data_IF_881071828107
#
_entry.id   IF_881071828107
#
_cell.length_a   1.000
_cell.length_b   1.000
_cell.length_c   1.000
_cell.angle_alpha   90.00
_cell.angle_beta   90.00
_cell.angle_gamma   90.00
#
_symmetry.space_group_name_H-M   'P 1'
#
loop_
_entity.id
_entity.type
_entity.pdbx_description
1 polymer ?
#
# COMPACT_ATOMS: atom_id res chain seq x y z
N UNK A 1 13.69 -23.39 8.22
CA UNK A 1 13.62 -22.12 7.87
C UNK A 1 13.13 -21.24 8.53
N UNK A 2 13.51 -20.56 9.16
CA UNK A 2 12.53 -19.79 10.04
C UNK A 2 12.17 -17.83 9.90
N UNK A 3 10.93 -17.45 10.29
CA UNK A 3 10.17 -16.50 9.91
C UNK A 3 11.04 -15.10 10.40
N UNK A 4 12.14 -14.53 10.07
CA UNK A 4 12.96 -14.14 11.30
C UNK A 4 14.06 -13.41 9.85
N UNK A 5 13.31 -12.52 8.95
CA UNK A 5 14.47 -12.06 7.52
C UNK A 5 13.67 -10.71 7.10
N UNK A 6 12.77 -10.34 7.23
CA UNK A 6 12.26 -9.34 6.29
C UNK A 6 11.60 -7.78 7.58
N UNK A 7 12.32 -7.70 8.49
CA UNK A 7 12.09 -6.40 9.17
C UNK A 7 13.57 -5.34 8.86
N UNK A 8 14.26 -5.09 7.62
CA UNK A 8 15.01 -4.12 7.50
C UNK A 8 14.20 -2.85 7.56
N UNK A 9 13.62 -2.02 8.59
CA UNK A 9 13.10 -0.94 8.44
C UNK A 9 14.01 -0.03 7.51
N UNK A 10 13.54 0.57 6.45
CA UNK A 10 14.51 1.61 5.67
C UNK A 10 13.72 2.67 5.37
N UNK A 11 13.42 3.71 6.38
CA UNK A 11 12.96 5.10 6.11
C UNK A 11 12.14 5.59 6.64
N UNK A 12 11.30 5.88 7.97
CA UNK A 12 9.99 6.92 8.02
C UNK A 12 10.03 7.86 6.89
N UNK A 13 8.83 7.49 6.17
CA UNK A 13 8.21 8.60 5.23
C UNK A 13 7.65 9.10 6.18
N UNK A 14 7.07 10.71 6.17
CA UNK A 14 6.47 10.82 7.64
C UNK A 14 4.77 10.43 7.62
N UNK A 15 4.23 9.77 8.96
CA UNK A 15 3.10 9.37 9.13
C UNK A 15 1.83 10.22 8.82
N UNK A 16 1.86 11.09 7.91
CA UNK A 16 1.02 12.12 7.18
C UNK A 16 1.12 11.83 5.27
N UNK A 17 2.21 11.16 5.17
CA UNK A 17 1.88 10.82 3.83
C UNK A 17 0.83 10.79 3.01
N UNK A 18 0.20 9.90 3.02
CA UNK A 18 -1.17 9.64 1.68
C UNK A 18 -2.47 10.02 2.28
N UNK A 19 -2.93 10.42 0.83
CA UNK A 19 -4.81 10.76 0.89
C UNK A 19 -5.52 9.88 0.01
N UNK A 20 -6.79 10.22 0.07
CA UNK A 20 -7.65 9.63 -0.91
C UNK A 20 -7.27 10.17 -2.25
N UNK A 21 -7.53 9.49 -3.07
CA UNK A 21 -7.12 9.35 -4.64
C UNK A 21 -5.80 9.30 -4.90
N UNK A 22 -4.69 9.19 -3.59
CA UNK A 22 -3.27 9.60 -4.09
C UNK A 22 -3.26 8.08 -5.23
N UNK A 23 -2.51 7.92 -6.35
CA UNK A 23 -2.09 7.13 -6.71
C UNK A 23 -0.75 6.39 -6.32
N UNK A 24 -0.21 5.26 -5.42
CA UNK A 24 0.34 4.23 -4.91
C UNK A 24 1.30 3.47 -5.55
N UNK A 25 1.82 3.01 -5.13
CA UNK A 25 2.84 1.42 -5.77
C UNK A 25 3.03 0.79 -4.12
N UNK A 26 3.24 -0.43 -4.79
CA UNK A 26 3.51 -1.72 -3.56
C UNK A 26 5.09 -1.40 -3.52
N UNK A 27 5.74 -2.06 -2.55
CA UNK A 27 7.56 -2.60 -2.45
C UNK A 27 6.91 -3.44 -1.63
N UNK A 28 5.84 -4.07 -1.28
CA UNK A 28 5.82 -5.54 -1.11
C UNK A 28 4.96 -6.19 -1.49
N UNK A 29 5.00 -7.83 -1.14
CA UNK A 29 3.69 -8.24 -1.63
C UNK A 29 2.84 -8.11 -0.66
N UNK A 30 1.67 -7.76 -0.94
CA UNK A 30 0.41 -7.72 -0.04
C UNK A 30 -0.76 -8.60 -0.72
N UNK A 31 -1.60 -9.56 0.87
CA UNK A 31 -2.62 -10.14 0.50
C UNK A 31 -3.58 -9.04 0.53
N UNK A 32 -4.23 -9.48 -0.82
CA UNK A 32 -5.98 -8.49 -0.37
C UNK A 32 -6.78 -8.68 0.13
N UNK A 33 -7.72 -8.68 -0.28
CA UNK A 33 -9.47 -8.72 0.88
C UNK A 33 -9.97 -10.09 0.79
N UNK A 34 -9.78 -10.56 -0.90
CA UNK A 34 -10.24 -11.56 -1.72
C UNK A 34 -9.46 -12.79 -1.25
N UNK A 35 -8.20 -12.68 -0.69
CA UNK A 35 -7.03 -13.74 -0.61
C UNK A 35 -5.81 -14.07 -1.77
N UNK A 36 -6.41 -12.80 -2.71
CA UNK A 36 -4.87 -13.15 -3.65
C UNK A 36 -3.44 -12.62 -3.18
N UNK A 37 -2.86 -12.58 -3.67
CA UNK A 37 -1.53 -11.92 -3.76
C UNK A 37 -1.22 -10.85 -4.61
N UNK A 38 -1.29 -9.77 -4.07
CA UNK A 38 -0.66 -8.30 -4.89
C UNK A 38 0.65 -8.69 -4.97
N UNK A 39 1.41 -8.51 -6.54
CA UNK A 39 2.59 -8.13 -6.20
C UNK A 39 3.43 -7.13 -5.63
N UNK A 40 4.83 -7.04 -4.86
CA UNK A 40 5.12 -5.39 -5.31
C UNK A 40 5.43 -5.19 -6.82
N UNK A 41 5.50 -3.81 -6.38
CA UNK A 41 5.41 -3.08 -8.41
C UNK A 41 4.29 -3.11 -8.84
N UNK A 42 2.76 -3.03 -8.00
CA UNK A 42 1.52 -2.81 -8.51
C UNK A 42 1.03 -1.57 -8.17
N UNK A 43 0.25 -1.10 -9.26
CA UNK A 43 -0.27 0.35 -8.99
C UNK A 43 -1.39 0.62 -8.88
N UNK A 44 -2.20 1.37 -7.68
CA UNK A 44 -3.20 1.46 -7.04
C UNK A 44 -3.69 3.21 -6.33
N UNK A 45 -5.14 3.00 -6.28
CA UNK A 45 -5.57 4.22 -5.57
C UNK A 45 -5.70 3.80 -3.99
N UNK A 46 -5.62 5.07 -3.56
CA UNK A 46 -6.16 5.51 -2.17
C UNK A 46 -7.57 5.29 -2.26
N UNK A 47 -8.34 4.93 -1.65
CA UNK A 47 -10.03 4.83 -1.49
C UNK A 47 -10.10 5.33 -0.05
N UNK A 48 -9.35 4.82 0.97
CA UNK A 48 -9.38 5.65 2.40
C UNK A 48 -7.94 5.40 3.56
N UNK A 49 -8.08 6.26 4.58
CA UNK A 49 -7.20 6.29 5.25
C UNK A 49 -7.36 5.99 6.28
N UNK A 50 -6.69 4.64 7.28
CA UNK A 50 -6.75 4.21 8.28
C UNK A 50 -5.82 4.83 9.63
N UNK A 51 -6.56 4.93 10.65
CA UNK A 51 -6.11 4.88 12.01
C UNK A 51 -4.73 6.18 11.69
N UNK A 52 -4.75 7.45 11.37
CA UNK A 52 -3.93 8.37 11.20
C UNK A 52 -3.16 8.38 10.58
N UNK A 53 -3.39 7.55 9.04
CA UNK A 53 -2.00 7.38 8.45
C UNK A 53 -1.20 5.88 8.41
N UNK A 54 -1.82 4.81 9.23
CA UNK A 54 -0.86 3.73 9.87
C UNK A 54 -1.05 2.62 8.65
N UNK A 55 -2.07 2.69 8.01
CA UNK A 55 -3.06 1.78 6.72
C UNK A 55 -3.73 3.12 5.76
N UNK A 56 -3.56 2.31 4.64
CA UNK A 56 -4.65 3.08 3.47
C UNK A 56 -5.41 1.55 2.90
N UNK A 57 -7.09 1.77 2.72
CA UNK A 57 -7.44 0.65 1.76
C UNK A 57 -6.90 1.21 0.01
N UNK A 58 -6.47 0.74 -0.64
CA UNK A 58 -5.74 0.87 -2.02
C UNK A 58 -6.92 -0.57 -2.67
N UNK A 59 -7.50 0.33 -3.79
CA UNK A 59 -7.86 -0.07 -5.39
C UNK A 59 -6.64 -0.61 -6.03
N UNK A 60 -6.92 -2.01 -6.60
CA UNK A 60 -5.79 -2.14 -7.34
C UNK A 60 -6.87 -2.66 -9.15
N UNK A 61 -6.49 -1.85 -10.03
CA UNK A 61 -7.00 -2.47 -11.30
C UNK A 61 -6.51 -4.39 -11.99
N UNK A 62 -4.82 -4.15 -11.68
CA UNK A 62 -4.05 -4.90 -12.44
C UNK A 62 -3.11 -5.38 -11.42
N UNK A 63 -2.66 -6.81 -11.57
CA UNK A 63 -3.44 -7.62 -12.49
C UNK A 63 -4.44 -8.15 -12.23
N UNK A 64 -5.15 -8.19 -11.26
CA UNK A 64 -6.66 -8.62 -10.46
C UNK A 64 -7.16 -7.55 -9.82
N UNK A 65 -8.15 -6.86 -10.28
CA UNK A 65 -9.47 -6.11 -9.48
C UNK A 65 -9.42 -6.77 -8.38
N UNK A 66 -8.89 -5.77 -7.46
CA UNK A 66 -8.98 -6.32 -5.85
C UNK A 66 -8.74 -4.69 -4.76
N UNK A 67 -9.27 -4.56 -3.77
CA UNK A 67 -8.79 -4.08 -2.79
C UNK A 67 -8.07 -4.56 -1.57
N UNK A 68 -6.95 -4.11 -0.76
CA UNK A 68 -5.98 -4.46 -0.21
C UNK A 68 -6.16 -3.44 1.09
N UNK A 69 -5.81 -3.76 2.21
CA UNK A 69 -5.52 -2.85 3.60
C UNK A 69 -4.22 -3.11 3.29
N UNK A 70 -3.43 -1.76 2.93
CA UNK A 70 -2.34 -2.09 2.75
C UNK A 70 -1.33 -1.02 3.67
N UNK A 71 0.06 -1.26 4.90
CA UNK A 71 0.47 -0.87 5.88
C UNK A 71 1.03 0.32 4.98
N UNK A 72 1.27 1.72 5.56
CA UNK A 72 1.86 2.95 5.08
C UNK A 72 2.91 2.97 4.35
N UNK A 73 4.26 1.69 5.15
CA UNK A 73 5.26 1.59 4.74
C UNK A 73 5.42 1.00 3.75
N UNK A 74 4.68 0.01 3.70
CA UNK A 74 4.60 -0.87 2.26
C UNK A 74 4.17 -0.13 0.46
N UNK A 75 3.98 1.35 0.94
CA UNK A 75 3.35 2.17 0.13
C UNK A 75 4.59 3.27 -0.49
N UNK A 76 4.61 3.59 -1.75
CA UNK A 76 5.49 4.43 -2.32
C UNK A 76 3.88 6.01 -2.88
N UNK A 77 4.30 7.06 -2.94
CA UNK A 77 3.15 7.72 -3.71
C UNK A 77 3.92 7.49 -5.37
N UNK A 78 3.33 7.47 -6.18
CA UNK A 78 2.90 8.00 -7.25
C UNK A 78 2.69 9.20 -7.91
N UNK A 79 1.90 9.71 -7.39
CA UNK A 79 0.85 10.96 -7.66
C UNK A 79 0.06 11.08 -7.11
N UNK A 80 0.52 12.28 -6.47
CA UNK A 80 -0.78 13.47 -5.70
C UNK A 80 -2.14 13.25 -6.17
N UNK A 81 -3.14 13.11 -5.29
CA UNK A 81 -4.26 13.35 -5.56
C UNK A 81 -4.71 15.10 -6.40
N UNK A 82 -5.36 15.65 -7.20
CA UNK A 82 -5.48 16.55 -7.49
C UNK A 82 -5.92 17.35 -6.67
N UNK A 83 -6.21 18.65 -6.19
CA UNK A 83 -6.26 19.79 -5.18
C UNK A 83 -7.83 20.29 -6.08
#
# INVERSE_FOLDING_TARGET
MTREAFYHFRQAAPLDTFRELDRVMLTADIATDDGATMPAGSEGVVLSVYRDGVACVVEFAEPVSALATVPSAALRLVARAAA
#
